data_IF_790545095931
#
_entry.id   IF_790545095931
#
_cell.length_a   1.000
_cell.length_b   1.000
_cell.length_c   1.000
_cell.angle_alpha   90.00
_cell.angle_beta   90.00
_cell.angle_gamma   90.00
#
_symmetry.space_group_name_H-M   'P 1'
#
loop_
_entity.id
_entity.type
_entity.pdbx_description
1 polymer ?
#
# COMPACT_ATOMS: atom_id res chain seq x y z
N UNK A 1 -12.13 0.95 21.50
CA UNK A 1 -13.32 1.60 20.80
C UNK A 1 -12.86 1.41 19.66
N UNK A 2 -13.47 2.32 18.78
CA UNK A 2 -13.41 2.64 17.09
C UNK A 2 -13.53 4.12 17.31
N UNK A 3 -12.30 4.52 16.53
CA UNK A 3 -12.31 6.20 16.20
C UNK A 3 -12.14 6.65 14.48
N UNK A 4 -13.05 7.63 14.47
CA UNK A 4 -12.33 8.72 13.08
C UNK A 4 -11.21 8.89 13.26
N UNK A 5 -10.53 8.85 12.25
CA UNK A 5 -9.46 9.76 11.84
C UNK A 5 -9.43 10.39 10.62
N UNK A 6 -9.64 11.57 10.62
CA UNK A 6 -9.36 12.63 9.22
C UNK A 6 -8.25 13.51 9.23
N UNK A 7 -7.73 13.30 7.67
CA UNK A 7 -6.69 13.99 6.97
C UNK A 7 -7.37 15.14 6.07
N UNK A 8 -7.47 16.42 7.09
CA UNK A 8 -8.73 17.48 6.40
C UNK A 8 -7.42 17.66 4.79
N UNK A 9 -6.38 18.20 5.21
CA UNK A 9 -5.50 18.84 4.18
C UNK A 9 -5.31 17.62 3.06
N UNK A 10 -5.30 16.19 3.32
CA UNK A 10 -5.29 15.31 2.33
C UNK A 10 -6.47 15.06 1.71
N UNK A 11 -7.76 15.18 2.38
CA UNK A 11 -9.15 15.07 1.92
C UNK A 11 -9.33 13.66 2.08
N UNK A 12 -9.05 13.05 3.25
CA UNK A 12 -9.89 11.72 3.30
C UNK A 12 -10.40 11.16 5.06
N UNK A 13 -10.86 10.55 5.26
CA UNK A 13 -11.04 10.37 6.50
C UNK A 13 -11.46 8.04 6.47
N UNK A 14 -11.05 8.06 7.80
CA UNK A 14 -11.25 6.37 7.87
C UNK A 14 -11.56 6.02 9.51
N UNK A 15 -11.74 4.78 9.69
CA UNK A 15 -12.15 4.21 11.14
C UNK A 15 -10.80 3.49 10.94
N UNK A 16 -10.45 3.60 12.42
CA UNK A 16 -9.41 3.11 12.96
C UNK A 16 -10.03 2.56 14.52
N UNK A 17 -9.16 1.54 14.94
CA UNK A 17 -9.30 1.00 16.59
C UNK A 17 -8.60 2.08 17.20
N UNK A 18 -9.29 2.73 18.21
CA UNK A 18 -8.25 3.69 19.12
C UNK A 18 -7.25 2.91 19.73
N UNK A 19 -6.30 3.37 19.78
CA UNK A 19 -4.63 2.96 20.65
C UNK A 19 -5.63 2.94 21.98
N UNK A 20 -5.14 1.38 22.35
CA UNK A 20 -5.41 1.24 24.22
C UNK A 20 -4.06 1.84 24.67
N UNK A 21 -4.45 2.70 25.83
CA UNK A 21 -3.06 3.22 26.58
C UNK A 21 -3.20 2.50 27.37
N UNK A 22 -1.73 2.02 28.32
CA UNK A 22 -1.17 1.53 29.11
C UNK A 22 -1.96 1.81 30.16
N UNK A 23 -2.37 2.58 30.78
CA UNK A 23 -3.15 2.92 31.45
C UNK A 23 -4.73 2.27 31.51
N UNK A 24 -5.41 2.24 30.60
CA UNK A 24 -6.85 1.70 29.96
C UNK A 24 -6.07 0.22 30.02
N UNK A 25 -5.32 -0.38 29.85
CA UNK A 25 -4.96 -2.00 30.04
C UNK A 25 -4.91 -2.26 31.48
N UNK A 26 -4.03 -1.50 32.72
CA UNK A 26 -4.18 -1.58 33.91
C UNK A 26 -5.51 -2.35 35.05
N UNK A 27 -6.55 -0.75 34.29
CA UNK A 27 -7.69 -0.77 34.48
C UNK A 27 -9.22 -1.98 34.30
N UNK A 28 -8.39 -2.79 33.07
CA UNK A 28 -9.83 -3.63 32.44
C UNK A 28 -9.24 -5.19 33.08
N UNK A 29 -7.87 -5.50 33.39
CA UNK A 29 -7.44 -6.40 34.28
C UNK A 29 -7.92 -6.79 35.71
N UNK A 30 -8.45 -5.74 35.91
CA UNK A 30 -9.41 -5.58 37.60
C UNK A 30 -10.88 -6.28 37.19
N UNK A 31 -11.00 -6.17 35.37
CA UNK A 31 -12.81 -6.30 35.41
C UNK A 31 -13.08 -7.37 35.12
N UNK A 32 -14.19 -8.56 35.72
CA UNK A 32 -14.25 -9.47 34.66
C UNK A 32 -14.90 -9.31 33.48
N UNK A 33 -14.64 -8.82 32.91
CA UNK A 33 -15.31 -8.19 31.63
C UNK A 33 -14.28 -8.74 30.57
N UNK A 34 -14.30 -9.66 30.01
CA UNK A 34 -13.72 -10.03 28.14
C UNK A 34 -13.50 -9.11 27.34
N UNK A 35 -12.08 -8.61 27.22
CA UNK A 35 -12.16 -7.71 25.98
C UNK A 35 -12.64 -7.56 24.62
N UNK A 36 -13.29 -6.59 24.42
CA UNK A 36 -14.10 -6.42 23.21
C UNK A 36 -13.55 -7.04 22.18
N UNK A 37 -14.09 -7.88 21.57
CA UNK A 37 -13.57 -8.13 19.97
C UNK A 37 -13.27 -7.40 19.07
N UNK A 38 -12.07 -7.51 18.44
CA UNK A 38 -11.34 -6.59 17.51
C UNK A 38 -12.77 -6.07 16.17
N UNK A 39 -13.08 -5.29 15.73
CA UNK A 39 -14.46 -5.26 14.49
C UNK A 39 -13.33 -5.18 13.57
N UNK A 40 -12.43 -4.54 13.17
CA UNK A 40 -11.24 -4.17 12.65
C UNK A 40 -10.73 -5.51 11.98
N UNK A 41 -10.79 -6.18 10.95
CA UNK A 41 -10.52 -7.18 10.55
C UNK A 41 -8.81 -6.58 9.51
N UNK A 42 -7.50 -7.37 10.21
CA UNK A 42 -6.24 -7.18 9.70
C UNK A 42 -6.31 -8.02 8.61
N UNK A 43 -5.77 -7.42 7.25
CA UNK A 43 -5.81 -8.38 6.27
C UNK A 43 -3.89 -8.36 6.08
N UNK A 44 -3.57 -9.71 6.03
CA UNK A 44 -2.06 -9.79 5.72
C UNK A 44 -1.65 -9.85 4.36
N UNK A 45 -0.85 -8.55 3.87
CA UNK A 45 -0.41 -8.39 2.68
C UNK A 45 0.26 -9.43 2.50
N UNK A 46 0.70 -9.70 1.09
CA UNK A 46 1.44 -11.02 0.90
C UNK A 46 2.94 -9.90 0.21
N UNK A 47 4.17 -10.93 -0.56
CA UNK A 47 5.03 -10.10 -0.29
C UNK A 47 4.94 -8.74 -1.69
N UNK A 48 4.74 -9.46 -2.86
CA UNK A 48 4.01 -8.73 -3.73
C UNK A 48 3.18 -7.25 -3.36
N UNK A 49 2.13 -7.82 -2.84
CA UNK A 49 1.09 -6.68 -2.70
C UNK A 49 2.24 -5.86 -1.50
N UNK A 50 2.98 -6.28 -0.59
CA UNK A 50 2.95 -5.36 0.14
C UNK A 50 4.64 -4.04 -0.63
N UNK A 51 5.27 -5.04 -1.73
CA UNK A 51 5.90 -4.10 -2.58
C UNK A 51 4.68 -2.89 -3.60
N UNK A 52 3.69 -3.46 -3.89
CA UNK A 52 3.03 -2.61 -5.13
C UNK A 52 2.31 -1.22 -4.09
N UNK A 53 2.06 -1.73 -2.64
CA UNK A 53 1.48 -0.72 -1.64
C UNK A 53 3.23 0.44 -1.80
N UNK A 54 4.23 -0.19 -1.52
CA UNK A 54 5.57 0.92 -1.14
C UNK A 54 5.34 1.93 -2.13
N UNK A 55 5.48 1.21 -3.55
CA UNK A 55 5.58 1.35 -5.09
C UNK A 55 4.49 2.82 -5.07
N UNK A 56 3.37 2.36 -5.37
CA UNK A 56 2.34 3.57 -5.35
C UNK A 56 2.52 4.96 -4.04
N UNK A 57 2.60 4.36 -2.44
CA UNK A 57 3.12 5.13 -1.69
C UNK A 57 4.16 6.26 -2.09
N UNK A 58 5.02 5.81 -2.70
CA UNK A 58 6.38 6.41 -3.02
C UNK A 58 5.98 7.22 -4.26
N UNK A 59 5.26 6.87 -5.12
CA UNK A 59 4.93 7.25 -6.46
C UNK A 59 4.26 8.63 -6.11
N UNK A 60 3.09 8.86 -4.98
CA UNK A 60 2.26 9.57 -4.67
C UNK A 60 3.34 10.66 -3.65
N UNK A 61 3.98 10.23 -3.08
CA UNK A 61 5.24 11.28 -2.15
C UNK A 61 5.76 11.79 -3.33
N UNK A 62 6.08 11.34 -4.54
CA UNK A 62 6.98 12.22 -5.37
C UNK A 62 6.24 13.17 -5.89
N UNK A 63 4.44 12.31 -6.80
CA UNK A 63 4.11 13.52 -7.28
C UNK A 63 3.58 14.64 -6.98
N UNK A 64 3.07 14.70 -5.25
CA UNK A 64 3.76 15.51 -3.90
C UNK A 64 4.69 16.77 -3.96
N UNK A 65 5.71 15.87 -3.92
CA UNK A 65 6.51 16.77 -3.78
C UNK A 65 7.39 17.56 -5.32
N UNK A 66 6.86 17.03 -5.94
CA UNK A 66 6.98 17.69 -7.56
C UNK A 66 6.70 18.67 -7.83
N UNK A 67 5.29 19.00 -7.29
CA UNK A 67 4.56 20.05 -7.33
C UNK A 67 3.91 19.67 -9.34
N UNK A 68 3.92 18.53 -9.39
CA UNK A 68 3.29 18.39 -10.98
C UNK A 68 2.22 18.66 -10.94
N UNK A 69 2.00 19.24 -12.19
CA UNK A 69 0.14 19.97 -12.53
C UNK A 69 -0.57 18.59 -12.59
N UNK A 70 -1.81 19.24 -11.78
CA UNK A 70 -2.91 18.14 -11.11
C UNK A 70 -3.19 17.59 -9.76
N UNK A 71 -4.48 17.78 -9.42
CA UNK A 71 -4.56 17.26 -8.13
C UNK A 71 -4.76 15.92 -7.60
N UNK A 72 -4.68 14.85 -8.53
CA UNK A 72 -4.15 13.71 -8.31
C UNK A 72 -3.22 13.04 -9.19
N UNK A 73 -2.66 11.60 -8.19
CA UNK A 73 -1.66 11.47 -9.39
C UNK A 73 -2.57 9.68 -10.27
N UNK A 74 -2.54 9.93 -11.13
CA UNK A 74 -3.17 8.80 -12.42
C UNK A 74 -1.66 8.20 -13.41
N UNK A 75 -2.04 6.54 -13.18
CA UNK A 75 -1.22 5.69 -13.67
C UNK A 75 -1.94 4.82 -14.31
N UNK A 76 -1.19 4.48 -15.81
CA UNK A 76 -2.32 3.19 -16.46
C UNK A 76 -1.86 1.98 -16.18
N UNK A 77 -2.90 0.82 -16.61
CA UNK A 77 -2.56 -0.62 -16.29
C UNK A 77 -1.03 -1.17 -16.69
N UNK A 78 -0.92 -0.05 -17.83
CA UNK A 78 0.38 -0.50 -18.30
C UNK A 78 1.45 -0.17 -17.18
N UNK A 79 1.67 1.01 -17.07
CA UNK A 79 2.68 1.96 -16.19
C UNK A 79 2.61 0.74 -14.87
N UNK A 80 1.50 0.22 -14.32
CA UNK A 80 1.14 -0.10 -12.74
C UNK A 80 1.63 -2.17 -13.23
N UNK A 81 2.06 -2.64 -14.64
CA UNK A 81 2.03 -3.94 -14.39
C UNK A 81 4.03 -3.76 -14.67
N UNK A 82 4.45 -2.74 -15.21
CA UNK A 82 5.85 -2.34 -15.96
C UNK A 82 6.61 -2.40 -14.34
N UNK A 83 5.78 -1.31 -13.66
CA UNK A 83 6.81 -1.29 -12.29
C UNK A 83 6.66 -2.61 -11.43
N UNK A 84 6.33 -3.27 -11.61
CA UNK A 84 6.01 -4.79 -11.02
C UNK A 84 6.65 -5.89 -11.53
N UNK A 85 7.29 -5.56 -12.80
CA UNK A 85 7.91 -6.92 -13.07
C UNK A 85 8.99 -6.95 -12.76
N UNK A 86 9.94 -5.94 -12.29
CA UNK A 86 11.49 -6.28 -11.35
C UNK A 86 11.09 -7.62 -10.79
N UNK A 87 10.06 -7.38 -9.39
CA UNK A 87 9.71 -8.26 -8.96
C UNK A 87 9.20 -9.78 -8.89
N UNK A 88 9.28 -9.81 -10.28
CA UNK A 88 8.87 -11.08 -10.94
C UNK A 88 9.96 -12.15 -11.46
N UNK A 89 11.40 -12.09 -11.02
CA UNK A 89 12.44 -12.49 -11.65
C UNK A 89 12.37 -13.88 -12.32
N UNK A 90 11.77 -15.10 -11.77
CA UNK A 90 11.53 -16.34 -11.82
C UNK A 90 10.41 -16.66 -12.44
N UNK A 91 9.60 -15.81 -12.91
CA UNK A 91 8.80 -16.60 -13.96
C UNK A 91 8.89 -16.44 -15.35
N UNK A 92 8.81 -17.29 -16.02
CA UNK A 92 9.02 -17.87 -17.32
C UNK A 92 7.49 -17.59 -17.87
N UNK A 93 6.45 -17.62 -17.56
CA UNK A 93 5.38 -17.61 -18.36
C UNK A 93 4.62 -16.05 -18.04
N UNK A 94 5.11 -15.30 -18.66
CA UNK A 94 4.56 -13.98 -19.11
C UNK A 94 3.10 -13.64 -18.59
N UNK A 95 1.93 -14.66 -19.39
CA UNK A 95 1.10 -14.40 -19.30
C UNK A 95 0.57 -14.73 -17.74
N UNK A 96 1.43 -15.82 -16.80
CA UNK A 96 0.71 -15.98 -15.51
C UNK A 96 0.93 -14.52 -14.81
N UNK A 97 2.26 -14.21 -14.72
CA UNK A 97 2.38 -12.91 -14.34
C UNK A 97 1.43 -11.80 -14.47
N UNK A 98 0.99 -11.45 -15.69
CA UNK A 98 0.30 -10.32 -16.30
C UNK A 98 -0.96 -10.35 -15.75
N UNK A 99 -1.70 -12.04 -15.18
CA UNK A 99 -2.80 -12.03 -14.63
C UNK A 99 -2.97 -12.02 -13.20
N UNK A 100 -1.89 -11.84 -12.77
CA UNK A 100 -1.18 -12.12 -11.16
C UNK A 100 -1.21 -10.63 -10.68
N UNK A 101 -0.43 -9.84 -11.57
CA UNK A 101 -0.81 -8.49 -11.56
C UNK A 101 -2.07 -7.69 -11.59
N UNK A 102 -2.78 -8.13 -12.41
CA UNK A 102 -3.97 -7.74 -12.87
C UNK A 102 -4.90 -7.73 -11.63
N UNK A 103 -4.86 -9.51 -11.47
CA UNK A 103 -5.24 -9.68 -10.14
C UNK A 103 -5.06 -8.68 -8.92
N UNK A 104 -3.73 -8.13 -9.04
CA UNK A 104 -3.34 -7.33 -8.02
C UNK A 104 -3.97 -6.61 -7.88
N UNK A 105 -3.92 -5.65 -8.60
CA UNK A 105 -4.68 -4.03 -8.95
C UNK A 105 -5.46 -3.99 -8.49
N UNK A 106 -6.54 -5.21 -9.70
CA UNK A 106 -8.53 -5.26 -9.17
C UNK A 106 -8.39 -5.50 -7.50
N UNK A 107 -7.62 -5.82 -6.86
CA UNK A 107 -7.49 -6.23 -5.33
C UNK A 107 -7.67 -5.07 -4.76
N UNK A 108 -6.25 -3.72 -5.41
CA UNK A 108 -6.09 -2.64 -4.61
C UNK A 108 -7.27 -1.39 -4.96
N UNK A 109 -8.15 -1.45 -5.95
CA UNK A 109 -9.26 -1.12 -6.37
C UNK A 109 -10.28 -1.39 -5.25
N UNK A 110 -10.63 -2.55 -5.00
CA UNK A 110 -11.41 -3.19 -4.12
C UNK A 110 -11.23 -2.88 -2.58
N UNK A 111 -9.90 -2.56 -2.14
CA UNK A 111 -9.44 -1.82 -0.71
C UNK A 111 -9.63 -0.31 -0.97
N UNK A 112 -9.95 0.38 -2.31
CA UNK A 112 -9.68 1.55 -2.08
C UNK A 112 -8.71 2.41 -2.47
N UNK A 113 -7.39 2.22 -2.35
CA UNK A 113 -6.27 2.57 -3.27
C UNK A 113 -5.92 2.80 -4.19
N UNK A 114 -6.86 2.24 -5.29
CA UNK A 114 -6.44 2.50 -6.75
C UNK A 114 -8.16 2.85 -7.29
N UNK A 115 -8.72 3.81 -8.28
CA UNK A 115 -9.93 4.03 -8.33
C UNK A 115 -9.88 4.45 -10.18
N UNK A 116 -10.86 3.25 -10.63
CA UNK A 116 -10.29 3.22 -12.10
C UNK A 116 -11.32 4.47 -12.45
N UNK A 117 -10.60 5.05 -13.39
CA UNK A 117 -11.52 6.53 -14.12
C UNK A 117 -11.80 6.56 -15.57
N UNK A 118 -10.92 5.70 -16.01
CA UNK A 118 -11.14 5.25 -17.71
C UNK A 118 -10.80 4.20 -17.93
N UNK A 119 -11.94 3.01 -18.59
CA UNK A 119 -11.84 1.72 -19.60
C UNK A 119 -11.03 1.47 -20.43
N UNK A 120 -11.07 2.50 -21.16
CA UNK A 120 -10.27 2.37 -22.94
C UNK A 120 -9.08 2.04 -22.22
N UNK A 121 -8.07 1.24 -23.40
CA UNK A 121 -7.16 1.72 -23.20
C UNK A 121 -6.37 0.40 -22.40
N UNK A 122 -6.78 -0.25 -21.88
CA UNK A 122 -6.40 -1.14 -20.81
C UNK A 122 -6.74 -0.74 -19.68
N UNK A 123 -7.33 0.43 -19.17
CA UNK A 123 -7.58 1.29 -17.99
C UNK A 123 -6.54 2.59 -17.46
N UNK A 124 -7.19 3.30 -16.70
CA UNK A 124 -6.45 4.60 -15.93
C UNK A 124 -6.64 4.62 -14.71
N UNK A 125 -5.87 4.42 -13.72
CA UNK A 125 -6.30 4.53 -12.24
C UNK A 125 -5.76 6.05 -11.98
N UNK A 126 -6.43 5.98 -10.98
CA UNK A 126 -6.42 7.19 -9.66
C UNK A 126 -5.84 6.72 -8.51
N UNK A 127 -4.50 6.62 -8.04
CA UNK A 127 -3.94 6.83 -6.78
C UNK A 127 -4.57 7.56 -5.69
N UNK A 128 -5.40 6.97 -4.91
CA UNK A 128 -5.75 7.34 -3.69
C UNK A 128 -5.36 7.78 -2.33
N UNK A 129 -5.25 9.03 -1.98
CA UNK A 129 -4.61 9.66 -0.68
C UNK A 129 -4.76 8.43 0.51
N UNK A 130 -5.95 8.01 0.58
CA UNK A 130 -5.90 6.95 1.72
C UNK A 130 -4.77 6.22 1.72
N UNK A 131 -3.93 6.02 0.84
CA UNK A 131 -3.11 4.93 1.09
C UNK A 131 -1.87 5.36 2.04
N UNK A 132 -1.81 7.05 2.29
CA UNK A 132 -1.28 7.70 3.06
C UNK A 132 -1.86 6.78 4.88
N UNK A 133 -3.17 6.77 4.97
CA UNK A 133 -3.36 6.26 6.07
C UNK A 133 -3.42 5.08 6.39
N UNK A 134 -2.73 3.89 5.32
CA UNK A 134 -2.74 2.57 5.42
C UNK A 134 -0.91 2.08 5.49
N UNK A 135 -0.59 3.03 4.93
CA UNK A 135 1.14 3.10 5.29
C UNK A 135 1.71 4.70 5.70
N UNK A 136 1.13 5.05 6.94
CA UNK A 136 1.88 6.11 7.05
C UNK A 136 3.71 6.35 7.21
N UNK A 137 3.90 6.88 6.82
CA UNK A 137 5.83 7.19 6.80
C UNK A 137 6.66 6.66 7.55
N UNK A 138 6.55 6.15 9.15
CA UNK A 138 7.21 5.71 10.13
C UNK A 138 7.46 4.09 9.98
N UNK A 139 6.10 3.27 9.20
CA UNK A 139 5.64 2.06 8.49
C UNK A 139 6.12 1.78 7.38
N UNK A 140 5.98 2.81 6.75
CA UNK A 140 6.56 2.96 4.92
C UNK A 140 8.40 2.87 5.18
N UNK A 141 9.28 3.30 5.92
CA UNK A 141 10.43 3.36 6.35
C UNK A 141 10.56 1.93 6.63
N UNK A 142 9.91 1.79 8.06
CA UNK A 142 10.52 0.05 8.27
C UNK A 142 9.84 -1.05 7.20
N UNK A 143 8.61 -1.14 6.48
CA UNK A 143 8.74 -2.05 5.30
C UNK A 143 9.36 -1.74 4.25
N UNK A 144 10.27 -0.62 4.20
CA UNK A 144 11.45 -0.67 3.37
C UNK A 144 12.35 -1.33 3.26
N UNK A 145 13.13 -1.11 4.89
CA UNK A 145 14.42 -2.06 5.43
C UNK A 145 13.80 -3.60 5.38
N UNK A 146 12.72 -3.75 5.84
CA UNK A 146 12.04 -5.29 5.66
C UNK A 146 12.71 -6.25 4.37
N UNK A 147 12.06 -5.23 3.39
CA UNK A 147 12.33 -5.69 1.78
C UNK A 147 13.37 -5.93 1.57
N UNK A 148 14.74 -5.10 1.58
CA UNK A 148 15.88 -4.79 1.85
C UNK A 148 16.45 -6.16 2.32
N UNK A 149 16.44 -6.26 2.87
CA UNK A 149 16.46 -7.61 4.16
C UNK A 149 16.15 -9.19 3.20
N UNK A 150 15.21 -9.13 3.02
CA UNK A 150 14.15 -9.91 2.49
C UNK A 150 14.80 -10.15 0.70
N UNK A 151 15.64 -9.26 0.19
CA UNK A 151 16.01 -9.50 -1.08
C UNK A 151 17.60 -8.71 -1.61
N UNK A 152 18.14 -8.87 -0.39
CA UNK A 152 19.96 -9.05 -0.78
C UNK A 152 20.16 -8.75 -2.02
N UNK A 153 19.96 -9.93 -3.02
CA UNK A 153 20.10 -10.47 -4.36
C UNK A 153 19.93 -9.89 -5.58
N UNK A 154 18.66 -9.03 -4.85
CA UNK A 154 18.17 -7.89 -6.19
C UNK A 154 18.92 -6.76 -6.61
N UNK A 155 19.33 -6.29 -5.15
CA UNK A 155 20.42 -5.00 -5.17
C UNK A 155 21.46 -5.14 -5.89
N UNK A 156 22.21 -6.25 -5.81
CA UNK A 156 23.52 -6.46 -6.64
C UNK A 156 23.36 -6.58 -8.14
N UNK A 157 22.02 -6.95 -8.41
CA UNK A 157 22.10 -7.00 -10.05
C UNK A 157 21.55 -6.02 -11.06
N UNK A 158 20.68 -4.95 -9.88
CA UNK A 158 20.51 -3.60 -10.08
C UNK A 158 21.94 -1.94 -10.07
N UNK A 159 23.23 -2.88 -9.39
CA UNK A 159 24.39 -1.71 -9.40
C UNK A 159 25.09 -2.29 -10.68
N UNK A 160 25.20 -3.59 -11.23
CA UNK A 160 26.14 -3.65 -12.14
C UNK A 160 25.39 -3.57 -13.42
N UNK A 161 24.33 -3.05 -13.56
CA UNK A 161 23.88 -2.37 -14.58
C UNK A 161 24.17 -0.97 -15.57
N UNK A 162 24.48 -0.40 -14.26
CA UNK A 162 24.97 1.41 -14.16
C UNK A 162 26.12 1.82 -14.12
N UNK A 163 27.12 0.86 -14.71
CA UNK A 163 28.78 0.45 -14.56
C UNK A 163 29.00 0.38 -16.40
#
# INVERSE_FOLDING_TARGET
>A
GLEVARDDTAGYAFIRQAEETNEEIEEWEDSASAPLPRVLRRTRLTYHQTIFMVILREELLRFEQDQEEGDHLYRSALDLREVMLPYYPEMHDEKKVHRQISGMISKFEEWGILKKVRDKDGGLYRVERIIKAKLPPEKLAEVKDQIKRRSPDLEEEMEEEDV
#
